data_IF_497232428474
#
_entry.id   IF_497232428474
#
_cell.length_a   1.000
_cell.length_b   1.000
_cell.length_c   1.000
_cell.angle_alpha   90.00
_cell.angle_beta   90.00
_cell.angle_gamma   90.00
#
_symmetry.space_group_name_H-M   'P 1'
#
loop_
_entity.id
_entity.type
_entity.pdbx_description
1 polymer ?
#
# COMPACT_ATOMS: atom_id res chain seq x y z
N UNK A 1 -7.30 27.98 5.43
CA UNK A 1 -7.61 26.33 5.67
C UNK A 1 -7.30 25.76 4.18
N UNK A 2 -6.93 24.41 4.48
CA UNK A 2 -6.32 23.40 3.39
C UNK A 2 -7.45 23.33 2.72
N UNK A 3 -7.55 23.45 1.06
CA UNK A 3 -8.45 22.69 0.10
C UNK A 3 -9.00 21.22 0.14
N UNK A 4 -9.99 20.96 -0.59
CA UNK A 4 -10.00 19.05 -0.55
C UNK A 4 -8.89 18.58 -1.19
N UNK A 5 -8.98 19.11 -2.39
CA UNK A 5 -7.75 18.12 -2.94
C UNK A 5 -6.39 18.08 -2.22
N UNK A 6 -5.52 19.46 -1.61
CA UNK A 6 -4.51 19.45 -0.94
C UNK A 6 -4.90 18.55 0.80
N UNK A 7 -6.09 18.18 0.90
CA UNK A 7 -6.06 17.25 2.13
C UNK A 7 -6.14 15.68 1.57
N UNK A 8 -6.61 15.72 0.76
CA UNK A 8 -6.97 14.26 0.07
C UNK A 8 -5.69 13.74 -0.49
N UNK A 9 -4.82 14.57 -1.18
CA UNK A 9 -3.43 14.16 -1.29
C UNK A 9 -2.41 14.34 -0.47
N UNK A 10 -2.34 14.94 0.85
CA UNK A 10 -1.66 14.79 1.69
C UNK A 10 -1.67 13.11 1.91
N UNK A 11 -3.03 13.42 2.66
CA UNK A 11 -3.17 11.97 3.29
C UNK A 11 -2.78 10.24 2.02
N UNK A 12 -3.12 10.77 0.85
CA UNK A 12 -2.81 9.56 -0.04
C UNK A 12 -1.11 9.58 -0.07
N UNK A 13 -0.07 10.92 0.18
CA UNK A 13 1.41 11.04 0.15
C UNK A 13 1.93 10.19 1.33
N UNK A 14 0.78 10.71 2.88
CA UNK A 14 1.91 10.32 4.21
C UNK A 14 1.33 8.35 3.74
N UNK A 15 0.61 7.81 3.48
CA UNK A 15 0.38 6.42 3.34
C UNK A 15 1.02 5.86 2.29
N UNK A 16 1.64 6.53 1.49
CA UNK A 16 2.03 6.21 0.12
C UNK A 16 4.30 5.81 1.08
N UNK A 17 4.35 6.82 1.55
CA UNK A 17 5.81 7.10 1.89
C UNK A 17 5.93 5.99 3.42
N UNK A 18 4.53 6.34 4.22
CA UNK A 18 4.97 4.86 5.12
C UNK A 18 4.98 3.64 4.54
N UNK A 19 4.23 3.16 3.38
CA UNK A 19 4.15 1.66 3.22
C UNK A 19 5.62 1.73 2.62
N UNK A 20 6.57 2.59 1.64
CA UNK A 20 7.94 2.79 1.12
C UNK A 20 8.55 2.18 2.39
N UNK A 21 8.83 3.11 3.62
CA UNK A 21 9.28 3.00 4.98
C UNK A 21 9.27 1.48 5.24
N UNK A 22 8.38 1.10 5.27
CA UNK A 22 8.68 -0.59 5.62
C UNK A 22 9.28 -1.38 4.93
N UNK A 23 10.25 -0.60 3.86
CA UNK A 23 11.04 -1.42 3.52
C UNK A 23 12.50 -1.15 3.87
N UNK A 24 12.53 -0.23 4.96
CA UNK A 24 14.03 0.17 5.22
C UNK A 24 14.61 -0.26 5.88
N UNK A 25 15.90 -0.72 5.96
CA UNK A 25 16.55 -1.78 6.95
C UNK A 25 16.68 -3.02 6.29
N UNK A 26 15.54 -3.92 5.83
CA UNK A 26 14.76 -5.07 5.62
C UNK A 26 16.21 -5.29 4.58
N UNK A 27 16.49 -6.70 4.90
CA UNK A 27 17.21 -7.44 3.64
C UNK A 27 16.54 -7.96 2.57
N UNK A 28 17.11 -8.49 1.27
CA UNK A 28 16.66 -8.80 0.18
C UNK A 28 16.07 -9.82 0.91
N UNK A 29 15.99 -10.97 1.41
CA UNK A 29 15.48 -12.15 1.56
C UNK A 29 14.03 -11.79 2.63
N UNK A 30 14.49 -11.05 3.50
CA UNK A 30 13.00 -10.91 4.60
C UNK A 30 11.82 -10.39 3.75
N UNK A 31 12.32 -9.08 2.35
CA UNK A 31 11.35 -8.36 2.07
C UNK A 31 10.43 -9.02 1.35
N UNK A 32 10.65 -10.72 0.67
CA UNK A 32 10.50 -11.14 -0.47
C UNK A 32 9.80 -12.45 0.02
N UNK A 33 10.14 -12.63 1.64
CA UNK A 33 9.70 -14.12 1.85
C UNK A 33 8.53 -13.95 2.53
N UNK A 34 7.41 -15.45 2.11
CA UNK A 34 6.05 -15.18 2.65
C UNK A 34 6.40 -15.11 4.36
N UNK A 35 5.28 -14.41 5.00
CA UNK A 35 4.98 -14.46 6.44
C UNK A 35 3.49 -14.44 6.74
N UNK A 36 3.16 -15.06 5.57
CA UNK A 36 1.82 -15.68 6.29
C UNK A 36 0.99 -16.75 5.01
N UNK A 37 0.41 -17.41 5.80
CA UNK A 37 -0.24 -18.81 4.69
C UNK A 37 -0.61 -18.35 3.92
N UNK A 38 -1.14 -17.19 3.31
CA UNK A 38 -1.55 -16.82 1.90
C UNK A 38 -0.52 -16.01 1.52
N UNK A 39 1.18 -15.82 1.89
CA UNK A 39 2.47 -15.77 1.14
C UNK A 39 2.42 -14.17 0.66
N UNK A 40 1.87 -13.02 2.07
CA UNK A 40 1.91 -12.17 1.95
C UNK A 40 3.28 -11.45 2.39
N UNK A 41 3.93 -10.96 1.59
CA UNK A 41 5.58 -10.19 1.46
C UNK A 41 5.61 -8.88 1.59
N UNK A 42 6.64 -7.90 1.98
CA UNK A 42 6.76 -6.44 2.05
C UNK A 42 6.90 -6.43 0.59
N UNK A 43 8.22 -6.46 -0.33
CA UNK A 43 7.79 -6.36 -1.63
C UNK A 43 6.62 -6.18 -2.44
N UNK A 44 5.98 -7.45 -2.42
CA UNK A 44 4.69 -7.88 -2.67
C UNK A 44 3.49 -6.90 -2.39
N UNK A 45 3.50 -6.27 -1.50
CA UNK A 45 2.75 -5.45 -1.19
C UNK A 45 2.78 -3.98 -1.57
N UNK A 46 4.30 -3.85 -1.84
CA UNK A 46 4.30 -2.54 -3.00
C UNK A 46 4.07 -2.78 -3.78
N UNK A 47 4.49 -4.06 -4.77
CA UNK A 47 4.02 -3.52 -6.23
C UNK A 47 3.04 -3.76 -6.24
N UNK A 48 2.17 -4.38 -5.77
CA UNK A 48 0.36 -4.60 -5.54
C UNK A 48 -0.09 -2.81 -5.42
N UNK A 49 0.59 -2.28 -4.32
CA UNK A 49 -0.51 -1.22 -4.30
C UNK A 49 0.33 -0.28 -5.34
N UNK A 50 1.40 -0.23 -5.66
CA UNK A 50 1.74 0.44 -7.37
C UNK A 50 1.11 0.02 -8.34
N UNK A 51 0.63 -0.96 -8.76
CA UNK A 51 -0.11 -1.81 -9.80
C UNK A 51 -1.38 -1.19 -9.92
N UNK A 52 -1.93 -1.10 -8.68
CA UNK A 52 -3.12 -0.42 -8.41
C UNK A 52 -3.70 0.96 -8.78
N UNK A 53 -2.45 1.91 -7.97
CA UNK A 53 -2.21 3.10 -7.78
C UNK A 53 -1.94 3.63 -9.72
N UNK A 54 -1.44 2.58 -9.93
CA UNK A 54 -1.25 2.90 -11.74
C UNK A 54 -2.39 2.82 -12.42
N UNK A 55 -3.11 1.33 -12.30
CA UNK A 55 -4.13 1.50 -12.86
C UNK A 55 -5.43 2.18 -12.84
N UNK A 56 -6.03 2.72 -11.65
CA UNK A 56 -6.82 3.61 -11.07
C UNK A 56 -6.71 4.88 -12.00
N UNK A 57 -5.40 5.54 -11.72
CA UNK A 57 -5.11 6.44 -12.22
C UNK A 57 -4.66 6.91 -14.00
N UNK A 58 -4.27 5.78 -14.35
CA UNK A 58 -4.36 5.49 -15.87
C UNK A 58 -5.24 5.44 -16.36
N UNK A 59 -5.31 3.99 -17.12
CA UNK A 59 -6.71 3.95 -17.86
C UNK A 59 -7.98 4.43 -17.26
N UNK A 60 -8.21 4.07 -16.29
CA UNK A 60 -9.31 4.73 -15.90
C UNK A 60 -9.87 5.81 -15.87
N UNK A 61 -8.89 6.68 -15.76
CA UNK A 61 -9.00 7.99 -16.27
C UNK A 61 -8.18 8.59 -17.46
N UNK A 62 -8.48 7.69 -18.43
CA UNK A 62 -8.32 7.63 -19.91
C UNK A 62 -7.13 7.99 -20.45
N UNK A 63 -5.77 7.72 -19.47
CA UNK A 63 -4.41 8.43 -19.50
C UNK A 63 -3.52 6.64 -19.56
N UNK A 64 -3.37 5.98 -20.66
CA UNK A 64 -2.32 5.21 -20.71
C UNK A 64 -1.20 4.91 -20.06
N UNK A 65 -0.90 4.45 -19.31
CA UNK A 65 0.25 4.16 -18.51
C UNK A 65 1.39 3.56 -19.95
N UNK A 66 2.60 4.14 -19.48
CA UNK A 66 4.00 3.82 -20.35
C UNK A 66 4.51 2.22 -19.83
N UNK A 67 4.13 2.14 -18.77
CA UNK A 67 4.82 1.04 -17.99
C UNK A 67 3.68 -0.61 -18.62
N UNK A 68 4.60 -1.53 -19.24
CA UNK A 68 3.80 -2.56 -18.91
C UNK A 68 3.30 -3.54 -17.99
N UNK A 69 2.66 -3.50 -17.47
CA UNK A 69 2.27 -4.79 -16.43
C UNK A 69 1.27 -5.91 -17.03
N UNK A 70 2.26 -7.34 -17.17
CA UNK A 70 2.06 -8.54 -17.34
C UNK A 70 1.69 -9.06 -16.28
N UNK A 71 1.61 -8.98 -15.38
CA UNK A 71 1.23 -9.18 -14.02
C UNK A 71 -0.59 -8.77 -13.68
N UNK A 72 -1.07 -7.64 -14.38
CA UNK A 72 -2.51 -7.52 -14.39
C UNK A 72 -3.21 -7.91 -16.05
N UNK A 73 -2.59 -8.79 -16.51
CA UNK A 73 -2.74 -8.96 -17.83
C UNK A 73 -4.32 -9.76 -17.53
N UNK A 74 -5.31 -10.03 -18.81
CA UNK A 74 -6.58 -10.76 -18.66
C UNK A 74 -6.17 -12.43 -18.24
N UNK A 75 -4.56 -12.71 -18.85
CA UNK A 75 -4.05 -14.16 -18.86
C UNK A 75 -2.76 -14.22 -17.57
N UNK A 76 -2.92 -13.36 -16.92
CA UNK A 76 -1.73 -13.63 -15.32
C UNK A 76 -2.43 -14.53 -14.76
N UNK A 77 -1.75 -14.75 -14.10
CA UNK A 77 -2.23 -15.64 -12.82
C UNK A 77 -2.93 -15.09 -11.38
N UNK A 78 -3.74 -15.19 -10.88
CA UNK A 78 -4.31 -14.48 -9.58
C UNK A 78 -3.12 -14.16 -8.53
N UNK A 79 -3.33 -12.73 -8.20
CA UNK A 79 -1.40 -12.89 -7.25
C UNK A 79 -0.46 -12.54 -7.90
N UNK A 80 -0.34 -12.47 -9.47
CA UNK A 80 1.14 -12.06 -9.77
C UNK A 80 1.39 -10.75 -9.48
N UNK A 81 0.70 -9.99 -9.12
CA UNK A 81 1.15 -8.31 -8.58
C UNK A 81 1.50 -8.74 -7.39
N UNK A 82 1.25 -9.78 -6.19
CA UNK A 82 1.45 -9.69 -4.78
C UNK A 82 2.93 -10.39 -4.46
N UNK A 83 3.79 -10.48 -5.48
CA UNK A 83 5.14 -10.52 -5.17
C UNK A 83 5.96 -10.31 -6.24
N UNK A 84 7.15 -9.95 -5.78
CA UNK A 84 8.18 -9.17 -7.01
C UNK A 84 9.36 -10.94 -7.57
N UNK A 85 9.09 -11.03 -8.79
CA UNK A 85 9.98 -12.21 -9.38
C UNK A 85 11.27 -11.68 -8.65
N UNK A 86 12.17 -13.00 -9.04
CA UNK A 86 13.85 -13.07 -9.57
C UNK A 86 14.44 -12.02 -10.15
N UNK A 87 13.90 -11.76 -10.98
CA UNK A 87 14.24 -10.22 -12.32
C UNK A 87 13.58 -9.17 -11.91
N UNK A 88 12.73 -9.31 -11.24
CA UNK A 88 11.93 -7.99 -10.77
C UNK A 88 12.75 -7.21 -9.17
N UNK A 89 13.82 -6.29 -9.34
CA UNK A 89 14.77 -6.03 -7.91
C UNK A 89 14.01 -4.95 -7.68
N UNK A 90 14.31 -5.05 -5.72
CA UNK A 90 14.03 -4.08 -5.25
C UNK A 90 13.44 -2.48 -5.59
N UNK A 91 14.29 -1.91 -6.18
CA UNK A 91 14.85 -0.86 -6.41
C UNK A 91 13.49 -0.64 -7.95
N UNK A 92 13.65 -1.17 -8.84
CA UNK A 92 12.67 -1.33 -9.62
C UNK A 92 11.09 -0.86 -9.46
N UNK A 93 11.02 -2.16 -8.30
CA UNK A 93 9.33 -2.28 -7.84
C UNK A 93 8.92 -0.91 -7.36
N UNK A 94 9.83 -0.06 -6.20
CA UNK A 94 9.97 1.52 -5.40
C UNK A 94 9.96 2.38 -6.81
N UNK A 95 10.59 1.85 -8.07
CA UNK A 95 10.81 2.82 -8.71
C UNK A 95 9.48 3.37 -9.34
N UNK A 96 9.02 1.63 -9.72
CA UNK A 96 7.71 1.54 -10.02
C UNK A 96 6.18 2.67 -9.36
N UNK A 97 6.61 2.04 -7.91
CA UNK A 97 5.68 2.81 -6.89
C UNK A 97 5.64 4.61 -7.05
N UNK A 98 7.06 5.15 -6.84
CA UNK A 98 6.80 6.66 -7.25
C UNK A 98 6.37 6.97 -8.62
N UNK A 99 6.80 6.36 -9.77
CA UNK A 99 5.85 6.94 -11.15
C UNK A 99 4.76 6.82 -11.13
N UNK A 100 4.02 6.19 -10.50
CA UNK A 100 2.29 5.58 -9.63
C UNK A 100 2.17 6.88 -9.21
N UNK A 101 2.68 7.85 -8.56
CA UNK A 101 2.59 9.06 -7.42
C UNK A 101 2.57 9.87 -8.36
N UNK A 102 3.87 10.09 -9.68
CA UNK A 102 3.54 11.19 -10.12
C UNK A 102 2.40 11.07 -10.92
N UNK A 103 2.52 9.92 -11.59
CA UNK A 103 0.67 9.96 -12.88
C UNK A 103 -0.48 10.48 -12.10
N UNK A 104 -0.83 9.84 -10.56
CA UNK A 104 -1.41 10.03 -10.12
C UNK A 104 -1.82 11.77 -9.85
N UNK A 105 -0.90 12.61 -9.46
CA UNK A 105 -0.92 14.23 -8.81
C UNK A 105 -0.34 14.77 -10.03
N UNK A 106 -0.04 14.09 -11.19
CA UNK A 106 -0.58 15.09 -12.49
C UNK A 106 -2.20 14.99 -13.07
N UNK A 107 -2.87 13.58 -12.79
CA UNK A 107 -4.39 13.43 -13.16
C UNK A 107 -4.79 14.37 -12.12
N UNK A 108 -4.33 14.26 -11.05
CA UNK A 108 -5.42 15.55 -9.57
C UNK A 108 -5.32 17.43 -10.32
N UNK A 109 -3.63 17.17 -10.44
CA UNK A 109 -2.98 18.62 -10.67
C UNK A 109 -4.13 18.96 -12.20
N UNK A 110 -3.95 17.59 -13.16
CA UNK A 110 -4.69 18.32 -14.68
C UNK A 110 -6.19 18.51 -14.78
N UNK A 111 -7.08 17.42 -14.70
CA UNK A 111 -7.71 17.11 -14.19
C UNK A 111 -9.15 17.97 -12.90
N UNK A 112 -8.29 17.82 -12.22
CA UNK A 112 -9.27 17.92 -11.14
C UNK A 112 -10.28 17.10 -10.55
N UNK A 113 -10.92 16.79 -9.21
CA UNK A 113 -11.27 15.83 -8.79
C UNK A 113 -13.05 15.60 -9.12
N UNK A 114 -13.46 16.48 -9.75
CA UNK A 114 -15.01 15.55 -10.38
C UNK A 114 -14.59 15.45 -11.78
N UNK A 115 -13.29 14.63 -12.20
CA UNK A 115 -13.39 14.58 -13.49
C UNK A 115 -13.41 12.73 -13.54
N UNK A 116 -14.56 12.99 -14.59
CA UNK A 116 -14.85 11.29 -15.10
C UNK A 116 -13.90 10.36 -14.73
N UNK A 117 -14.20 9.11 -14.20
CA UNK A 117 -13.27 7.92 -14.31
C UNK A 117 -14.43 7.01 -14.78
N UNK A 118 -13.84 5.37 -15.69
CA UNK A 118 -14.30 4.31 -15.90
C UNK A 118 -13.19 3.34 -15.24
N UNK A 119 -13.45 2.83 -13.85
CA UNK A 119 -12.81 1.11 -13.57
C UNK A 119 -13.45 0.21 -14.19
N UNK A 120 -12.71 -0.36 -15.01
CA UNK A 120 -13.07 -1.51 -16.20
C UNK A 120 -13.59 -2.83 -15.17
N UNK A 121 -12.78 -3.38 -13.80
CA UNK A 121 -13.07 -4.30 -12.85
C UNK A 121 -13.67 -3.93 -11.85
N UNK A 122 -14.38 -2.78 -11.91
CA UNK A 122 -15.66 -2.57 -10.84
C UNK A 122 -16.89 -3.22 -11.23
N UNK A 123 -17.68 -3.51 -10.67
CA UNK A 123 -19.09 -3.95 -11.15
C UNK A 123 -19.63 -2.37 -11.87
N UNK A 124 -20.41 -3.24 -12.60
CA UNK A 124 -21.13 -2.49 -13.35
C UNK A 124 -22.23 -1.02 -12.90
N UNK A 125 -22.62 -1.06 -11.59
CA UNK A 125 -23.24 -0.07 -10.77
C UNK A 125 -22.32 0.94 -10.36
N UNK A 126 -20.81 0.58 -10.14
CA UNK A 126 -19.76 1.48 -9.36
C UNK A 126 -18.90 1.67 -10.56
N UNK A 127 -19.03 1.39 -11.27
CA UNK A 127 -17.37 1.40 -12.07
C UNK A 127 -17.73 2.35 -13.30
N UNK A 128 -18.61 3.66 -13.26
CA UNK A 128 -18.56 5.12 -13.51
C UNK A 128 -18.40 5.83 -12.00
N UNK A 129 -17.50 6.82 -12.14
CA UNK A 129 -17.29 7.52 -10.85
C UNK A 129 -15.99 9.17 -11.17
N UNK A 130 -16.04 9.51 -10.47
CA UNK A 130 -14.53 10.37 -10.15
C UNK A 130 -13.18 10.41 -10.05
N UNK A 131 -12.65 10.88 -10.08
CA UNK A 131 -11.24 11.13 -9.27
C UNK A 131 -11.19 11.42 -7.92
N UNK A 132 -12.35 12.22 -7.46
CA UNK A 132 -12.22 11.94 -6.11
C UNK A 132 -12.44 10.88 -5.13
N UNK A 133 -13.27 9.92 -5.76
CA UNK A 133 -13.34 8.61 -5.32
C UNK A 133 -12.49 7.44 -5.19
N UNK A 134 -11.29 7.74 -6.47
CA UNK A 134 -10.42 6.63 -6.75
C UNK A 134 -9.32 7.27 -5.66
N UNK A 135 -9.13 8.77 -5.37
CA UNK A 135 -8.01 9.33 -4.35
C UNK A 135 -8.74 8.34 -2.96
N UNK A 136 -10.08 8.49 -2.46
CA UNK A 136 -10.40 7.82 -1.40
C UNK A 136 -10.16 6.13 -1.53
N UNK A 137 -10.36 5.74 -2.53
CA UNK A 137 -9.97 4.21 -2.64
C UNK A 137 -8.53 3.75 -2.85
N UNK A 138 -7.78 5.02 -3.11
CA UNK A 138 -6.34 4.41 -3.08
C UNK A 138 -5.81 5.00 -1.50
N UNK A 139 -6.05 6.04 -0.60
CA UNK A 139 -5.74 5.87 0.32
C UNK A 139 -6.58 4.36 1.49
N UNK A 140 -7.70 4.33 0.84
CA UNK A 140 -8.02 3.00 1.57
C UNK A 140 -6.91 1.98 1.75
N UNK A 141 -6.59 1.89 0.60
CA UNK A 141 -6.13 0.61 -0.36
C UNK A 141 -4.46 0.90 0.39
N UNK A 142 -3.83 1.53 0.05
CA UNK A 142 -2.66 2.04 0.85
C UNK A 142 -2.73 1.92 2.01
N UNK A 143 -3.09 2.43 3.05
CA UNK A 143 -3.50 2.17 4.21
C UNK A 143 -3.70 0.88 4.82
N UNK A 144 -4.50 0.13 4.19
CA UNK A 144 -5.04 -1.13 4.33
C UNK A 144 -3.53 -2.57 3.91
N UNK A 145 -3.11 -1.74 3.17
CA UNK A 145 -1.74 -3.18 2.92
C UNK A 145 -0.39 -2.59 3.60
N UNK A 146 -0.46 -0.86 4.16
CA UNK A 146 0.30 -0.45 5.65
C UNK A 146 0.62 -0.99 7.08
N UNK A 147 -0.89 -1.45 7.03
CA UNK A 147 -1.10 -2.15 8.23
C UNK A 147 -0.81 -3.41 8.28
N UNK A 148 -1.06 -4.39 6.72
CA UNK A 148 -0.04 -5.65 6.57
C UNK A 148 0.99 -5.41 6.70
N UNK A 149 2.06 -4.54 6.42
CA UNK A 149 3.42 -4.25 6.37
C UNK A 149 3.43 -4.16 7.40
N UNK A 150 3.25 -3.16 8.33
CA UNK A 150 3.27 -3.49 10.26
C UNK A 150 3.62 -4.95 10.82
N UNK A 151 2.22 -5.47 10.54
CA UNK A 151 2.86 -6.66 10.84
C UNK A 151 3.28 -7.82 10.39
N UNK A 152 3.83 -7.82 9.32
CA UNK A 152 4.99 -8.56 8.47
C UNK A 152 6.05 -7.83 9.15
N UNK A 153 6.52 -6.35 9.10
CA UNK A 153 7.58 -5.67 9.81
C UNK A 153 8.20 -6.23 11.13
N UNK A 154 7.29 -6.18 12.38
CA UNK A 154 7.09 -6.94 13.48
C UNK A 154 7.37 -8.07 13.54
N UNK A 155 7.13 -9.14 12.64
CA UNK A 155 7.32 -10.69 12.52
C UNK A 155 8.87 -10.86 11.87
N UNK A 156 9.35 -9.65 11.24
CA UNK A 156 11.03 -10.09 11.03
C UNK A 156 11.63 -9.86 11.79
N UNK A 157 11.83 -8.17 12.36
CA UNK A 157 12.71 -7.95 13.14
C UNK A 157 12.16 -7.19 14.73
N UNK A 158 10.75 -7.09 14.73
CA UNK A 158 9.97 -6.15 16.08
C UNK A 158 10.04 -4.37 15.50
N UNK A 159 10.31 -4.40 14.26
CA UNK A 159 9.62 -2.92 13.93
C UNK A 159 8.41 -2.50 13.50
N UNK A 160 8.00 -1.54 14.08
CA UNK A 160 6.53 -1.02 14.06
C UNK A 160 6.53 0.24 13.88
N UNK A 161 5.08 0.95 13.49
CA UNK A 161 5.28 2.71 13.41
C UNK A 161 4.17 3.14 12.67
N UNK A 162 3.51 4.34 12.42
CA UNK A 162 2.98 4.90 11.56
C UNK A 162 3.59 5.52 10.64
N UNK A 163 4.70 5.98 10.58
CA UNK A 163 5.54 6.59 9.84
C UNK A 163 6.82 7.27 10.35
N UNK A 164 7.62 7.56 9.40
CA UNK A 164 8.82 8.39 10.02
C UNK A 164 9.21 8.58 10.37
N UNK A 165 9.99 8.60 11.74
CA UNK A 165 9.53 9.58 13.11
C UNK A 165 8.25 9.42 13.77
N UNK A 166 7.50 8.95 13.54
CA UNK A 166 6.09 8.47 14.84
C UNK A 166 6.09 7.14 14.70
N UNK A 167 6.28 6.35 15.51
CA UNK A 167 5.87 5.08 15.52
C UNK A 167 4.29 4.96 16.44
N UNK A 168 3.76 5.58 16.47
CA UNK A 168 2.42 5.92 17.40
C UNK A 168 2.81 4.93 18.43
N UNK A 169 3.26 4.81 19.21
CA UNK A 169 3.73 3.35 20.18
C UNK A 169 3.58 4.01 21.40
N UNK A 170 3.09 3.36 22.70
CA UNK A 170 3.57 4.03 23.93
C UNK A 170 5.41 3.93 24.04
N UNK A 171 5.98 4.96 24.27
CA UNK A 171 7.64 4.69 24.84
C UNK A 171 7.87 4.14 25.90
N UNK A 172 7.31 3.02 25.89
CA UNK A 172 8.09 2.04 27.50
C UNK A 172 8.92 1.02 26.93
N UNK A 173 9.56 0.55 27.95
CA UNK A 173 10.64 0.20 27.51
C UNK A 173 10.47 -1.73 27.21
N UNK A 174 11.19 -2.75 27.15
CA UNK A 174 11.07 -3.97 26.13
C UNK A 174 10.02 -4.86 27.89
N UNK A 175 10.78 -4.65 28.53
CA UNK A 175 9.76 -5.35 29.95
C UNK A 175 8.17 -4.77 30.23
N UNK A 176 8.22 -3.32 30.19
CA UNK A 176 6.78 -3.28 30.02
C UNK A 176 5.96 -3.80 29.00
N UNK A 177 6.47 -4.29 27.88
CA UNK A 177 5.92 -4.66 26.79
C UNK A 177 5.89 -6.16 27.10
N UNK A 178 6.67 -6.84 27.59
CA UNK A 178 6.76 -8.33 27.74
C UNK A 178 5.18 -8.61 28.49
N UNK A 179 5.58 -7.69 29.84
CA UNK A 179 4.05 -7.75 30.99
C UNK A 179 2.90 -7.37 30.03
N UNK A 180 2.86 -6.50 29.58
CA UNK A 180 1.55 -5.92 28.37
C UNK A 180 1.46 -7.25 27.51
N UNK A 181 2.27 -7.70 27.05
CA UNK A 181 1.92 -8.88 26.06
C UNK A 181 1.23 -9.89 27.11
N UNK A 182 1.75 -10.61 28.25
CA UNK A 182 1.27 -11.54 29.32
C UNK A 182 0.08 -11.10 29.60
N UNK A 183 -0.27 -9.55 30.01
CA UNK A 183 -2.19 -9.30 30.58
C UNK A 183 -2.63 -9.37 29.64
N UNK A 184 -2.25 -9.26 28.32
CA UNK A 184 -3.39 -9.07 27.03
C UNK A 184 -3.55 -11.10 26.53
N UNK A 185 -2.36 -11.54 26.83
CA UNK A 185 -2.73 -13.27 27.00
C UNK A 185 -3.29 -14.17 27.89
N UNK A 186 -3.21 -13.19 29.12
CA UNK A 186 -4.37 -13.78 30.33
C UNK A 186 -5.82 -13.47 29.73
N UNK A 187 -6.33 -12.64 29.67
CA UNK A 187 -7.53 -11.93 28.83
C UNK A 187 -8.01 -12.44 28.02
N UNK A 188 -7.24 -13.31 27.10
CA UNK A 188 -7.59 -13.98 26.15
C UNK A 188 -8.18 -15.32 26.27
N UNK A 189 -6.92 -15.75 27.25
CA UNK A 189 -6.96 -17.39 27.97
C UNK A 189 -8.62 -17.21 28.79
N UNK A 190 -8.82 -16.58 29.07
CA UNK A 190 -10.51 -16.36 30.00
C UNK A 190 -11.71 -17.29 28.82
N UNK A 191 -11.39 -17.22 27.71
CA UNK A 191 -12.27 -17.70 26.38
C UNK A 191 -11.97 -18.96 25.89
N UNK A 192 -10.54 -19.57 26.38
CA UNK A 192 -9.85 -20.59 25.99
C UNK A 192 -11.10 -21.96 26.51
#
# INVERSE_FOLDING_TARGET
>A
MMSESEMLTRYLQEQREALLWKLDGVGEYDARRPMTATGTNLLGLVKHVASMEIGYFGEACGRPNAVDMPWLAETAEPNDDMYATVDESREWVVDLYRRAWANTNAVIAELGLDAEAVVPWWGEKTRRTDVRRLIVHMIAETARHTGHADIVREQIDGFAGLYDGNDNLPDDDRAWWDAYRARVQVAAEAFA
#
